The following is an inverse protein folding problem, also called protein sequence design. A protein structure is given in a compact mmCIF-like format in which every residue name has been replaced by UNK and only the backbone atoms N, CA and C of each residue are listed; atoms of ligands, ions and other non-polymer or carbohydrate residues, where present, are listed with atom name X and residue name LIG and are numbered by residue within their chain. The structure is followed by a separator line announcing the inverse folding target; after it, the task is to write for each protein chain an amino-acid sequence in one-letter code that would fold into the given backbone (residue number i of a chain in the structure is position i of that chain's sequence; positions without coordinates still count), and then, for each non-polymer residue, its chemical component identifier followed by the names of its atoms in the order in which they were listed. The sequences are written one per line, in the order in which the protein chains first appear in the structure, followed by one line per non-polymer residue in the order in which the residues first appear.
data_IF_884473144922
#
_entry.id   IF_884473144922
#
_cell.length_a   1.000
_cell.length_b   1.000
_cell.length_c   1.000
_cell.angle_alpha   90.00
_cell.angle_beta   90.00
_cell.angle_gamma   90.00
#
_symmetry.space_group_name_H-M   'P 1'
#
loop_
_entity.id
_entity.type
_entity.pdbx_description
1 polymer ?
#
# COMPACT_ATOMS: atom_id res chain seq x y z
N UNK A 1 -1.49 35.18 -40.05
CA UNK A 1 -1.51 35.19 -38.74
C UNK A 1 -0.46 34.29 -37.85
N UNK A 2 1.26 34.32 -38.06
CA UNK A 2 2.13 33.36 -37.72
C UNK A 2 1.60 33.11 -36.13
N UNK A 3 1.64 32.07 -35.75
CA UNK A 3 1.98 31.32 -34.46
C UNK A 3 3.49 31.44 -33.91
N UNK A 4 4.07 32.04 -33.43
CA UNK A 4 5.32 31.89 -32.86
C UNK A 4 5.74 31.20 -31.71
N UNK A 5 5.62 29.84 -31.95
CA UNK A 5 5.98 28.57 -30.73
C UNK A 5 7.05 29.42 -29.58
N UNK A 6 6.73 30.18 -28.65
CA UNK A 6 7.99 30.07 -27.63
C UNK A 6 8.16 29.09 -27.56
N UNK A 7 10.04 28.77 -27.47
CA UNK A 7 10.63 27.71 -26.76
C UNK A 7 10.24 27.01 -25.11
N UNK A 8 9.73 26.01 -24.96
CA UNK A 8 8.88 25.82 -23.36
C UNK A 8 10.57 25.77 -22.69
N UNK A 9 10.99 26.85 -21.72
CA UNK A 9 12.17 26.79 -21.16
C UNK A 9 12.18 25.11 -20.63
N UNK A 10 13.99 24.47 -21.18
CA UNK A 10 13.99 22.98 -20.78
C UNK A 10 14.13 23.53 -19.09
N UNK A 11 13.71 22.27 -18.68
CA UNK A 11 13.48 22.13 -17.01
C UNK A 11 15.01 21.96 -16.37
N UNK A 12 15.31 22.89 -15.67
CA UNK A 12 16.39 23.14 -15.05
C UNK A 12 17.10 22.13 -14.35
N UNK A 13 16.48 20.75 -14.19
CA UNK A 13 16.46 19.10 -13.56
C UNK A 13 17.53 18.31 -14.14
N UNK A 14 18.74 19.02 -14.83
CA UNK A 14 19.66 18.34 -15.34
C UNK A 14 20.50 17.96 -14.22
N UNK A 15 20.94 16.64 -14.07
CA UNK A 15 21.54 15.87 -13.33
C UNK A 15 21.27 14.94 -12.24
N UNK A 16 19.90 14.65 -11.79
CA UNK A 16 19.58 13.43 -11.28
C UNK A 16 20.18 12.05 -12.17
N UNK A 17 21.12 10.95 -11.93
CA UNK A 17 21.50 10.04 -12.61
C UNK A 17 20.05 9.53 -12.98
N UNK A 18 19.90 9.13 -13.91
CA UNK A 18 18.48 8.01 -14.89
C UNK A 18 18.77 7.29 -13.85
N UNK A 19 19.36 6.69 -12.56
CA UNK A 19 18.26 5.44 -11.42
C UNK A 19 17.30 5.06 -12.07
N UNK A 20 17.63 3.85 -13.06
CA UNK A 20 15.89 3.29 -13.21
C UNK A 20 15.71 2.67 -11.87
N UNK A 21 14.47 3.18 -10.96
CA UNK A 21 14.50 2.46 -9.90
C UNK A 21 13.62 1.62 -9.76
N UNK A 22 14.35 0.22 -10.36
CA UNK A 22 13.82 -0.81 -10.61
C UNK A 22 13.92 -1.90 -9.39
N UNK A 23 12.53 -2.21 -9.11
CA UNK A 23 12.52 -3.25 -7.72
C UNK A 23 12.77 -3.99 -8.37
N UNK A 24 13.48 -4.97 -7.86
CA UNK A 24 13.93 -6.85 -8.05
C UNK A 24 13.28 -7.55 -7.03
N UNK A 25 12.65 -8.39 -7.09
CA UNK A 25 12.04 -9.67 -6.31
C UNK A 25 12.51 -10.94 -6.64
N UNK A 26 13.25 -11.19 -5.44
CA UNK A 26 13.83 -12.85 -5.71
C UNK A 26 13.93 -13.60 -4.61
N UNK A 27 13.61 -14.74 -4.74
CA UNK A 27 13.33 -15.96 -3.92
C UNK A 27 11.74 -16.39 -4.11
N UNK A 28 11.93 -17.59 -3.91
CA UNK A 28 11.07 -18.92 -4.06
C UNK A 28 9.95 -18.70 -2.84
N UNK A 29 10.13 -18.09 -1.93
CA UNK A 29 9.63 -18.41 -0.71
C UNK A 29 8.55 -16.89 -0.46
N UNK A 30 7.60 -16.72 0.15
CA UNK A 30 7.21 -15.36 0.38
C UNK A 30 8.02 -14.62 1.86
N UNK A 31 8.73 -15.20 2.45
CA UNK A 31 9.77 -14.73 3.30
C UNK A 31 10.63 -13.97 2.72
N UNK A 32 11.61 -14.90 1.40
CA UNK A 32 13.03 -14.64 0.33
C UNK A 32 12.38 -13.34 0.04
N UNK A 33 11.29 -13.37 -0.54
CA UNK A 33 10.54 -12.37 -1.26
C UNK A 33 10.75 -11.24 -0.79
N UNK A 34 10.06 -10.83 0.55
CA UNK A 34 9.87 -9.77 1.67
C UNK A 34 11.26 -9.26 2.01
N UNK A 35 12.47 -10.89 2.20
CA UNK A 35 13.41 -10.20 2.49
C UNK A 35 14.23 -9.34 1.36
N UNK A 36 14.10 -9.65 0.12
CA UNK A 36 14.13 -9.02 -1.02
C UNK A 36 14.08 -7.79 -1.08
N UNK A 37 12.46 -7.41 -1.14
CA UNK A 37 11.74 -6.43 -1.04
C UNK A 37 12.27 -5.24 0.17
N UNK A 38 12.23 -5.21 1.06
CA UNK A 38 12.58 -4.34 2.75
C UNK A 38 13.71 -3.69 2.36
N UNK A 39 14.94 -4.03 2.36
CA UNK A 39 16.28 -3.00 2.07
C UNK A 39 15.92 -1.68 0.76
N UNK A 40 14.85 -2.64 0.01
CA UNK A 40 14.80 -1.50 -1.51
C UNK A 40 13.88 -0.83 -1.33
N UNK A 41 13.32 -0.74 -0.53
CA UNK A 41 11.99 0.09 0.11
C UNK A 41 12.59 1.38 1.13
N UNK A 42 13.76 0.64 2.04
CA UNK A 42 14.24 1.79 2.78
C UNK A 42 15.12 2.78 1.73
N UNK A 43 15.72 2.13 0.87
CA UNK A 43 16.60 3.23 -0.30
C UNK A 43 15.75 3.69 -1.23
N UNK A 44 14.19 2.98 -1.54
CA UNK A 44 13.65 3.88 -2.36
C UNK A 44 12.66 5.53 -1.37
N UNK A 45 12.76 5.19 -0.24
CA UNK A 45 12.56 6.42 0.84
C UNK A 45 13.82 7.45 1.12
N UNK A 46 14.61 7.02 0.69
CA UNK A 46 15.64 7.64 1.62
C UNK A 46 15.96 9.44 1.38
N UNK A 47 16.01 9.54 -0.39
CA UNK A 47 16.30 10.42 -0.96
C UNK A 47 14.78 11.25 -1.36
N UNK A 48 13.87 11.19 -1.16
CA UNK A 48 12.27 11.15 -1.58
C UNK A 48 12.04 11.51 -0.07
N UNK A 49 11.38 12.81 0.08
CA UNK A 49 10.51 13.32 0.86
C UNK A 49 9.24 13.28 0.45
N UNK A 50 8.74 13.15 -0.50
CA UNK A 50 6.95 13.48 -0.72
C UNK A 50 6.25 12.09 0.00
N UNK A 51 5.72 12.13 0.55
CA UNK A 51 4.65 11.37 0.74
C UNK A 51 4.12 10.43 0.20
N UNK A 52 3.62 11.07 -0.88
CA UNK A 52 2.81 10.32 -1.38
C UNK A 52 3.51 9.28 -2.96
N UNK A 53 4.58 10.34 -3.32
CA UNK A 53 5.61 9.59 -3.99
C UNK A 53 6.00 8.43 -3.43
N UNK A 54 6.56 8.39 -2.18
CA UNK A 54 7.27 7.09 -1.22
C UNK A 54 6.06 6.13 -1.50
N UNK A 55 4.40 6.38 -1.03
CA UNK A 55 3.58 5.58 -0.40
C UNK A 55 3.24 4.77 -1.43
N UNK A 56 3.10 6.04 -3.07
CA UNK A 56 2.88 5.36 -4.18
C UNK A 56 3.50 3.98 -5.52
N UNK A 57 5.06 4.18 -4.50
CA UNK A 57 6.15 3.73 -5.23
C UNK A 57 6.00 2.26 -4.33
N UNK A 58 5.93 2.27 -2.78
CA UNK A 58 5.90 1.19 -2.15
C UNK A 58 4.57 0.23 -2.44
N UNK A 59 3.50 0.91 -3.02
CA UNK A 59 2.16 0.11 -2.90
C UNK A 59 2.75 -0.63 -4.32
N UNK A 60 3.08 0.12 -5.72
CA UNK A 60 3.22 -0.75 -6.45
C UNK A 60 4.50 -1.30 -6.81
N UNK A 61 5.06 -1.92 -6.06
CA UNK A 61 6.41 -2.32 -6.17
C UNK A 61 5.69 -4.08 -5.13
N UNK A 62 4.85 -3.38 -3.97
CA UNK A 62 4.29 -4.65 -3.04
C UNK A 62 3.17 -5.31 -4.39
N UNK A 63 2.34 -4.58 -5.09
CA UNK A 63 1.13 -4.95 -5.62
C UNK A 63 2.01 -6.03 -6.67
N UNK A 64 3.05 -5.93 -7.69
CA UNK A 64 3.64 -6.39 -8.71
C UNK A 64 4.33 -6.89 -7.86
N UNK A 65 5.38 -7.06 -7.35
CA UNK A 65 6.48 -7.92 -6.40
C UNK A 65 5.94 -9.44 -6.21
N UNK A 66 4.60 -9.08 -5.02
CA UNK A 66 3.96 -10.60 -4.27
C UNK A 66 3.12 -10.79 -5.25
N UNK A 67 2.55 -10.26 -6.89
CA UNK A 67 1.49 -10.45 -7.37
C UNK A 67 -0.22 -10.71 -6.79
N UNK A 68 -0.06 -9.39 -5.84
CA UNK A 68 -1.14 -9.39 -5.03
C UNK A 68 -2.54 -8.95 -5.96
N UNK A 69 -3.85 -9.16 -5.93
CA UNK A 69 -5.12 -8.35 -6.67
C UNK A 69 -5.07 -7.39 -6.32
N UNK A 70 -5.03 -6.67 -5.02
CA UNK A 70 -5.05 -5.14 -4.60
C UNK A 70 -3.86 -4.98 -4.03
N UNK A 71 -3.53 -3.58 -3.85
CA UNK A 71 -2.58 -2.74 -2.28
C UNK A 71 -2.77 -1.76 -2.55
N UNK A 72 -3.50 -1.03 -1.49
CA UNK A 72 -3.66 0.45 -1.02
C UNK A 72 -3.46 0.88 0.41
N UNK A 73 -3.52 2.08 0.26
CA UNK A 73 -3.44 3.04 1.84
C UNK A 73 -5.11 3.55 1.94
N UNK A 74 -5.68 3.88 2.92
CA UNK A 74 -6.23 4.10 3.38
C UNK A 74 -5.84 5.25 4.67
N UNK A 75 -6.06 6.83 4.57
CA UNK A 75 -6.30 7.38 5.63
C UNK A 75 -7.21 7.91 6.22
N UNK A 76 -6.85 7.98 7.46
CA UNK A 76 -8.12 8.57 8.84
C UNK A 76 -8.10 10.23 8.46
N UNK A 77 -8.92 10.55 7.73
CA UNK A 77 -9.61 11.74 7.88
C UNK A 77 -11.13 12.32 8.42
N UNK A 78 -10.70 12.95 9.51
CA UNK A 78 -12.10 13.11 10.39
C UNK A 78 -12.45 11.70 11.31
N UNK A 79 -14.03 11.09 10.78
CA UNK A 79 -14.02 9.92 11.30
C UNK A 79 -14.48 8.64 10.29
N UNK A 80 -13.67 8.95 9.11
CA UNK A 80 -13.64 7.91 8.19
C UNK A 80 -12.25 7.63 7.86
N UNK A 81 -12.50 6.30 7.03
CA UNK A 81 -11.09 6.13 5.97
C UNK A 81 -11.31 6.54 4.54
N UNK A 82 -10.40 7.25 4.90
CA UNK A 82 -10.68 7.90 2.88
C UNK A 82 -9.33 7.33 2.17
N UNK A 83 -9.76 6.74 0.69
CA UNK A 83 -9.22 6.36 0.13
C UNK A 83 -7.40 6.63 -0.33
N UNK A 84 -6.75 6.17 -0.55
CA UNK A 84 -5.35 7.52 -0.63
C UNK A 84 -4.46 6.73 -2.24
N UNK A 85 -3.40 6.63 -2.40
CA UNK A 85 -2.77 5.23 -3.35
C UNK A 85 -3.06 3.94 -3.38
N UNK A 86 -3.08 3.58 -4.25
CA UNK A 86 -4.02 2.39 -4.63
C UNK A 86 -3.11 1.85 -5.84
N UNK A 87 -3.17 0.04 -5.90
CA UNK A 87 -2.73 -0.30 -7.14
C UNK A 87 -3.94 -1.59 -7.44
N UNK A 88 -4.60 -1.41 -8.47
CA UNK A 88 -5.85 -2.82 -8.96
C UNK A 88 -7.16 -2.07 -8.85
N UNK A 89 -8.13 -3.15 -9.25
CA UNK A 89 -9.84 -2.76 -9.22
C UNK A 89 -9.81 -1.58 -8.63
N UNK A 90 -11.35 -0.89 -9.13
CA UNK A 90 -11.60 0.51 -8.24
C UNK A 90 -12.39 -0.18 -6.81
N UNK A 91 -12.48 0.72 -5.87
CA UNK A 91 -11.69 0.61 -4.28
C UNK A 91 -13.27 0.98 -3.69
N UNK A 92 -14.01 1.24 -2.87
CA UNK A 92 -14.58 2.13 -1.79
C UNK A 92 -14.11 3.26 -1.50
N UNK A 93 -14.23 4.01 -1.78
CA UNK A 93 -13.72 5.79 -1.73
C UNK A 93 -13.71 5.99 -0.19
N UNK A 94 -14.39 6.16 0.86
CA UNK A 94 -14.93 5.76 2.40
C UNK A 94 -15.25 4.77 2.74
N UNK A 95 -14.60 4.15 4.06
CA UNK A 95 -15.04 3.39 5.00
C UNK A 95 -15.21 4.08 6.15
N UNK A 96 -16.27 3.96 7.27
CA UNK A 96 -16.17 3.89 8.46
C UNK A 96 -15.65 3.15 9.78
N UNK A 97 -15.83 4.19 10.76
CA UNK A 97 -14.71 3.09 11.76
C UNK A 97 -15.65 1.77 12.22
N UNK A 98 -15.24 0.44 12.10
CA UNK A 98 -15.27 -0.58 12.63
C UNK A 98 -16.48 -0.92 11.54
N UNK A 99 -16.12 -1.01 9.86
CA UNK A 99 -16.81 -1.25 9.07
C UNK A 99 -15.91 -2.20 8.20
N UNK A 100 -16.21 -3.15 7.46
CA UNK A 100 -15.30 -4.14 6.85
C UNK A 100 -14.27 -4.15 7.52
N UNK A 101 -13.61 -4.75 6.65
CA UNK A 101 -11.75 -5.59 7.94
C UNK A 101 -11.11 -4.42 7.60
N UNK A 102 -11.14 -3.42 6.72
CA UNK A 102 -9.96 -2.22 6.96
C UNK A 102 -10.58 -0.92 8.28
N UNK A 103 -11.99 -0.98 8.72
CA UNK A 103 -12.56 0.10 9.16
C UNK A 103 -12.12 -0.95 10.86
N UNK A 104 -12.48 -2.15 10.73
CA UNK A 104 -11.97 -2.98 11.77
C UNK A 104 -10.89 -2.85 12.42
N UNK A 105 -9.20 -2.96 11.67
CA UNK A 105 -8.05 -2.86 11.81
C UNK A 105 -8.24 -1.35 12.25
N UNK A 106 -9.03 -0.69 12.10
CA UNK A 106 -8.51 0.70 12.78
C UNK A 106 -9.03 0.89 14.32
N UNK A 107 -10.28 0.47 13.96
CA UNK A 107 -11.11 0.28 15.70
C UNK A 107 -10.22 -0.49 16.59
N UNK A 108 -9.47 -1.48 16.19
CA UNK A 108 -8.61 -2.26 17.03
C UNK A 108 -7.66 -2.14 17.51
N UNK A 109 -6.88 -1.05 16.41
CA UNK A 109 -5.70 -0.71 16.47
C UNK A 109 -4.56 -2.10 16.12
N UNK A 110 -5.00 -2.94 15.44
CA UNK A 110 -4.05 -4.77 15.37
C UNK A 110 -4.26 -5.08 13.84
N UNK A 111 -3.30 -5.73 13.46
CA UNK A 111 -3.29 -6.08 12.21
C UNK A 111 -4.35 -7.21 12.40
N UNK A 112 -5.18 -7.16 10.73
CA UNK A 112 -6.74 -8.24 10.65
C UNK A 112 -6.21 -8.87 9.47
N UNK A 113 -6.33 -10.11 9.89
CA UNK A 113 -6.19 -11.32 8.85
C UNK A 113 -7.28 -11.87 8.19
N UNK A 114 -8.14 -12.07 7.07
CA UNK A 114 -8.97 -12.76 6.64
C UNK A 114 -9.04 -13.92 5.56
N UNK A 115 -9.13 -14.62 6.44
CA UNK A 115 -8.82 -15.53 5.34
C UNK A 115 -9.59 -16.45 4.37
N UNK A 116 -10.85 -16.08 4.22
CA UNK A 116 -12.55 -15.96 3.47
C UNK A 116 -13.12 -14.66 3.81
N UNK A 117 -13.23 -13.49 2.75
CA UNK A 117 -13.81 -12.54 3.30
C UNK A 117 -15.48 -12.48 2.80
N UNK A 118 -16.31 -13.38 2.15
CA UNK A 118 -17.45 -13.53 2.21
C UNK A 118 -17.79 -14.08 3.76
N UNK A 119 -17.01 -14.70 4.75
CA UNK A 119 -17.34 -15.13 5.89
C UNK A 119 -17.12 -13.96 7.24
N UNK A 120 -15.99 -12.75 6.67
CA UNK A 120 -15.51 -11.97 7.34
C UNK A 120 -17.14 -10.79 7.95
N UNK A 121 -17.38 -11.23 9.11
CA UNK A 121 -18.98 -10.27 9.67
C UNK A 121 -18.76 -8.60 9.17
N UNK A 122 -20.01 -8.16 8.35
CA UNK A 122 -19.83 -6.98 7.81
C UNK A 122 -18.54 -6.46 7.23
N UNK A 123 -18.26 -7.48 5.89
CA UNK A 123 -17.69 -7.31 5.10
C UNK A 123 -17.93 -6.66 4.22
N UNK A 124 -17.38 -5.55 3.68
CA UNK A 124 -17.59 -4.83 2.50
C UNK A 124 -17.22 -5.09 1.11
N UNK A 125 -18.19 -5.47 0.10
CA UNK A 125 -17.68 -5.83 -0.98
C UNK A 125 -17.44 -4.69 -1.96
N UNK A 126 -16.10 -4.67 -1.76
CA UNK A 126 -15.28 -3.32 -2.88
C UNK A 126 -15.31 -4.22 -4.11
N UNK A 127 -14.73 -5.02 -4.01
CA UNK A 127 -14.92 -5.76 -5.34
C UNK A 127 -14.69 -7.57 -5.45
N UNK A 128 -15.64 -8.12 -6.04
CA UNK A 128 -15.95 -9.39 -6.25
C UNK A 128 -14.82 -10.40 -6.79
N UNK A 129 -13.44 -10.00 -6.88
CA UNK A 129 -12.83 -11.29 -7.18
C UNK A 129 -11.98 -11.40 -5.74
N UNK A 130 -11.66 -10.40 -4.74
CA UNK A 130 -11.19 -10.61 -3.44
C UNK A 130 -11.65 -11.63 -2.57
N UNK A 131 -10.97 -12.72 -2.42
CA UNK A 131 -10.85 -14.21 -1.74
C UNK A 131 -10.53 -14.16 -0.43
N UNK A 132 -9.25 -13.45 -0.17
CA UNK A 132 -8.86 -13.21 1.21
C UNK A 132 -7.91 -11.81 1.20
N UNK A 133 -7.81 -11.34 2.88
CA UNK A 133 -7.65 -9.80 3.04
C UNK A 133 -6.83 -9.80 4.07
N UNK A 134 -5.79 -8.81 3.97
CA UNK A 134 -4.85 -8.62 5.36
C UNK A 134 -4.90 -6.80 5.21
N UNK A 135 -5.24 -6.34 6.77
CA UNK A 135 -4.66 -5.19 6.61
C UNK A 135 -4.00 -4.43 8.01
N UNK A 136 -3.37 -4.12 7.72
CA UNK A 136 -2.25 -3.58 8.99
C UNK A 136 -2.51 -2.09 8.78
N UNK A 137 -2.51 -1.31 10.20
CA UNK A 137 -2.72 -0.19 11.12
C UNK A 137 -1.37 0.89 11.12
N UNK A 138 -1.06 1.83 10.17
CA UNK A 138 0.05 2.35 10.55
C UNK A 138 -0.16 3.58 11.59
N UNK A 139 0.76 3.96 12.39
CA UNK A 139 0.42 4.50 13.47
C UNK A 139 1.53 5.83 13.80
N UNK A 140 1.03 6.89 13.75
CA UNK A 140 1.88 8.53 13.72
C UNK A 140 1.00 8.97 15.36
N UNK A 141 2.19 9.03 16.57
CA UNK A 141 1.83 9.70 18.05
C UNK A 141 1.12 8.78 18.61
N UNK A 142 1.04 7.40 18.61
CA UNK A 142 0.09 6.34 19.07
C UNK A 142 -0.88 6.35 18.83
N UNK A 143 -1.67 6.97 17.66
CA UNK A 143 -3.21 6.84 16.99
C UNK A 143 -2.84 6.38 15.48
N UNK A 144 -3.85 5.93 14.93
CA UNK A 144 -3.60 4.95 13.58
C UNK A 144 -4.55 6.21 12.73
N UNK A 145 -3.05 6.28 11.75
CA UNK A 145 -2.80 7.83 10.79
C UNK A 145 -3.76 7.23 9.39
N UNK A 146 -3.57 5.95 9.45
CA UNK A 146 -3.86 5.36 8.03
C UNK A 146 -3.60 3.66 8.85
N UNK A 147 -4.77 2.92 6.81
CA UNK A 147 -4.26 1.26 7.14
C UNK A 147 -3.88 1.07 5.76
N UNK A 148 -2.89 -0.14 5.26
CA UNK A 148 -2.37 -0.75 4.64
C UNK A 148 -2.85 -1.78 4.35
N UNK A 149 -3.99 -1.68 3.10
CA UNK A 149 -4.71 -2.95 2.85
C UNK A 149 -4.31 -3.50 1.45
N UNK A 150 -4.27 -4.72 1.62
CA UNK A 150 -4.29 -6.00 0.53
C UNK A 150 -4.90 -7.10 0.35
N UNK A 151 -5.41 -7.48 -0.68
CA UNK A 151 -6.29 -8.47 -1.14
C UNK A 151 -5.63 -9.28 -1.71
N UNK A 152 -6.33 -10.70 -1.93
CA UNK A 152 -5.81 -11.58 -2.76
C UNK A 152 -6.94 -12.00 -3.37
N UNK A 153 -6.96 -12.56 -4.66
CA UNK A 153 -7.70 -13.51 -5.44
C UNK A 153 -7.81 -15.12 -4.99
N UNK A 154 -7.65 -15.21 -3.55
CA UNK A 154 -6.85 -16.82 -3.76
C UNK A 154 -7.66 -16.56 -1.62
N UNK A 155 -8.57 -17.93 -1.31
CA UNK A 155 -8.58 -18.00 -0.63
C UNK A 155 -7.28 -18.05 0.47
N UNK A 156 -7.00 -17.85 1.77
CA UNK A 156 -6.44 -18.32 2.78
C UNK A 156 -4.91 -17.81 2.19
N UNK A 157 -4.62 -17.04 1.46
CA UNK A 157 -3.54 -16.70 0.44
C UNK A 157 -2.07 -15.78 1.71
N UNK A 158 -3.30 -15.39 2.43
CA UNK A 158 -2.32 -14.56 4.39
C UNK A 158 -1.90 -15.83 5.07
N UNK A 159 -0.65 -15.15 5.61
CA UNK A 159 -0.23 -15.81 6.92
C UNK A 159 0.69 -15.00 7.76
N UNK A 160 0.99 -15.45 8.84
CA UNK A 160 1.46 -14.55 9.70
C UNK A 160 2.96 -14.58 9.23
N UNK A 161 3.54 -14.92 7.85
CA UNK A 161 5.00 -14.35 7.66
C UNK A 161 4.72 -13.07 6.53
N UNK A 162 3.08 -13.33 6.04
CA UNK A 162 3.06 -11.80 5.30
C UNK A 162 2.50 -10.89 6.84
N UNK A 163 1.80 -10.86 7.25
CA UNK A 163 1.85 -9.68 8.74
C UNK A 163 2.89 -9.61 9.70
N UNK A 164 4.18 -10.34 9.53
CA UNK A 164 5.48 -10.33 10.28
C UNK A 164 6.08 -9.06 9.21
N UNK A 165 5.99 -9.45 7.99
CA UNK A 165 6.66 -8.52 6.63
C UNK A 165 5.79 -7.07 6.59
N UNK A 166 4.86 -7.02 6.28
CA UNK A 166 4.04 -6.06 6.03
C UNK A 166 3.72 -5.00 7.49
N UNK A 167 3.86 -5.54 8.52
CA UNK A 167 4.44 -4.61 9.55
C UNK A 167 5.41 -4.03 9.64
N UNK A 168 6.37 -4.62 9.30
CA UNK A 168 7.75 -4.05 9.07
C UNK A 168 7.91 -2.96 7.71
N UNK A 169 7.03 -3.06 6.76
CA UNK A 169 6.76 -2.28 5.92
C UNK A 169 5.76 -1.10 6.57
N UNK A 170 4.59 -1.24 7.27
CA UNK A 170 4.17 -0.35 7.92
C UNK A 170 5.00 0.45 8.84
N UNK A 171 5.73 0.24 9.32
CA UNK A 171 6.84 1.01 9.79
C UNK A 171 7.64 1.43 9.20
N UNK A 172 8.08 1.64 7.79
CA UNK A 172 8.39 2.41 7.32
C UNK A 172 7.61 3.53 6.74
N UNK A 173 6.50 3.00 6.32
CA UNK A 173 5.44 4.10 6.24
C UNK A 173 5.01 4.82 7.29
N UNK A 174 5.64 4.74 8.46
CA UNK A 174 4.94 5.48 9.58
C UNK A 174 6.57 7.06 9.73
N UNK A 175 7.51 5.94 9.04
CA UNK A 175 8.63 7.01 9.28
C UNK A 175 8.91 8.36 7.91
N UNK A 176 7.97 8.10 7.07
CA UNK A 176 7.57 9.44 6.16
C UNK A 176 7.10 10.65 6.54
#
# INVERSE_FOLDING_TARGET
MEITYLPIPLCPYTLYPLMSETISVTGNTKEEKYKSLLPQFKALVEDEKDFIANISNIIASLKYGMNFLWVGIYFVKQNELVLGPFQGPVACTRIALGRGVCGTAWKEKKTIIVNDVDKFPGHIVCSSDSKSEIVIPCFKNGEVFSVLDIDSDKLNDFDETDKQYLEKIALIIETL
#
